data_IF_206345233828
#
_entry.id   IF_206345233828
#
_cell.length_a   1.000
_cell.length_b   1.000
_cell.length_c   1.000
_cell.angle_alpha   90.00
_cell.angle_beta   90.00
_cell.angle_gamma   90.00
#
_symmetry.space_group_name_H-M   'P 1'
#
loop_
_entity.id
_entity.type
_entity.pdbx_description
1 polymer ?
#
# COMPACT_ATOMS: atom_id res chain seq x y z
N UNK A 1 -5.15 17.23 -10.89
CA UNK A 1 -5.01 16.09 -10.98
C UNK A 1 -5.52 15.03 -9.20
N UNK A 2 -5.15 15.91 -8.43
CA UNK A 2 -5.05 15.67 -6.89
C UNK A 2 -6.35 14.46 -6.61
N UNK A 3 -7.66 15.40 -6.66
CA UNK A 3 -9.08 13.97 -6.30
C UNK A 3 -9.02 12.91 -7.15
N UNK A 4 -8.60 13.09 -8.62
CA UNK A 4 -8.56 11.46 -8.89
C UNK A 4 -7.52 10.63 -8.36
N UNK A 5 -6.62 10.89 -8.09
CA UNK A 5 -5.49 10.21 -7.61
C UNK A 5 -6.39 9.88 -5.93
N UNK A 6 -6.96 10.76 -5.38
CA UNK A 6 -7.93 10.26 -3.88
C UNK A 6 -8.71 9.18 -4.14
N UNK A 7 -9.41 9.88 -5.09
CA UNK A 7 -10.97 8.48 -5.32
C UNK A 7 -9.90 7.11 -6.00
N UNK A 8 -8.73 6.98 -6.18
CA UNK A 8 -8.18 5.66 -6.62
C UNK A 8 -7.37 5.27 -5.35
N UNK A 9 -7.38 5.92 -4.16
CA UNK A 9 -6.45 5.18 -3.04
C UNK A 9 -7.95 4.71 -2.40
N UNK A 10 -9.14 5.61 -2.40
CA UNK A 10 -10.00 5.72 -1.63
C UNK A 10 -10.94 3.93 -2.24
N UNK A 11 -11.02 3.86 -3.12
CA UNK A 11 -11.19 2.89 -4.31
C UNK A 11 -10.79 1.09 -3.79
N UNK A 12 -9.46 1.32 -3.30
CA UNK A 12 -8.36 0.36 -3.11
C UNK A 12 -8.49 0.24 -1.63
N UNK A 13 -9.12 1.27 -0.50
CA UNK A 13 -9.09 1.11 0.49
C UNK A 13 -10.49 0.34 0.47
N UNK A 14 -11.26 0.51 0.18
CA UNK A 14 -12.44 -0.16 -0.35
C UNK A 14 -12.78 -1.58 -0.22
N UNK A 15 -11.81 -1.47 -1.40
CA UNK A 15 -12.00 -3.28 -1.80
C UNK A 15 -11.00 -4.36 -0.76
N UNK A 16 -10.00 -3.53 0.16
CA UNK A 16 -9.29 -4.23 1.52
C UNK A 16 -10.42 -4.37 2.47
N UNK A 17 -11.44 -3.03 2.46
CA UNK A 17 -11.99 -3.07 3.69
C UNK A 17 -13.55 -4.43 3.37
N UNK A 18 -13.78 -4.16 1.91
CA UNK A 18 -14.71 -5.47 1.94
C UNK A 18 -13.95 -6.84 1.73
N UNK A 19 -13.14 -7.24 1.76
CA UNK A 19 -12.13 -8.25 2.18
C UNK A 19 -11.79 -8.54 3.69
N UNK A 20 -11.88 -8.00 4.53
CA UNK A 20 -12.06 -7.92 5.57
C UNK A 20 -10.94 -6.97 6.61
N UNK A 21 -10.07 -6.30 5.58
CA UNK A 21 -9.30 -5.73 6.16
C UNK A 21 -9.82 -4.64 6.92
N UNK A 22 -8.90 -4.21 8.50
CA UNK A 22 -9.31 -3.20 9.15
C UNK A 22 -8.65 -1.85 8.68
N UNK A 23 -9.03 -0.94 8.28
CA UNK A 23 -8.96 0.56 7.77
C UNK A 23 -9.34 1.73 8.30
N UNK A 24 -7.61 2.46 8.95
CA UNK A 24 -8.46 3.69 9.81
C UNK A 24 -9.24 4.52 9.07
N UNK A 25 -10.35 5.33 9.97
CA UNK A 25 -11.03 6.11 9.25
C UNK A 25 -10.50 7.33 8.15
N UNK A 26 -11.00 7.34 7.30
CA UNK A 26 -10.82 8.45 6.09
C UNK A 26 -10.78 9.51 6.74
N UNK A 27 -9.77 10.73 6.70
CA UNK A 27 -9.84 12.01 7.06
C UNK A 27 -9.31 12.57 5.88
N UNK A 28 -9.80 13.97 5.63
CA UNK A 28 -9.80 14.76 4.35
C UNK A 28 -8.69 15.99 4.41
N UNK A 29 -7.86 16.03 4.42
CA UNK A 29 -6.85 17.09 3.78
C UNK A 29 -6.60 18.44 2.74
N UNK A 30 -6.72 19.21 2.76
CA UNK A 30 -6.70 20.17 1.96
C UNK A 30 -5.36 19.86 1.20
N UNK A 31 -4.95 19.94 0.31
CA UNK A 31 -4.24 20.02 -0.71
C UNK A 31 -4.37 21.46 -2.11
N UNK A 32 -3.22 22.00 -2.28
CA UNK A 32 -3.60 23.13 -2.72
C UNK A 32 -5.16 23.62 -3.54
N UNK A 33 -5.97 24.02 -1.98
CA UNK A 33 -7.38 24.02 -1.71
C UNK A 33 -8.35 22.86 -2.42
N UNK A 34 -7.67 21.78 -2.65
CA UNK A 34 -8.64 20.71 -3.02
C UNK A 34 -8.86 19.80 -1.45
N UNK A 35 -9.75 19.34 -1.84
CA UNK A 35 -10.10 18.28 -0.03
C UNK A 35 -9.02 16.63 -0.81
N UNK A 36 -8.85 15.95 -0.25
CA UNK A 36 -7.85 14.90 -0.66
C UNK A 36 -8.02 13.94 0.64
N UNK A 37 -8.12 12.85 0.52
CA UNK A 37 -7.39 11.59 1.63
C UNK A 37 -6.36 11.72 2.04
N UNK A 38 -6.33 11.92 3.50
CA UNK A 38 -5.18 12.15 4.59
C UNK A 38 -4.46 10.75 4.33
N UNK A 39 -5.01 9.50 3.98
CA UNK A 39 -4.78 7.76 3.82
C UNK A 39 -5.56 6.93 4.62
N UNK A 40 -5.69 5.87 4.23
CA UNK A 40 -3.73 5.45 3.88
C UNK A 40 -3.83 5.44 2.04
N UNK A 41 -2.56 5.66 2.06
CA UNK A 41 -1.95 5.30 0.19
C UNK A 41 -2.05 4.15 -0.27
N UNK A 42 -3.18 3.79 -1.00
CA UNK A 42 -3.30 2.11 -1.27
C UNK A 42 -3.08 1.59 -2.77
N UNK A 43 -1.90 1.29 -3.30
CA UNK A 43 -1.82 1.03 -4.72
C UNK A 43 -1.48 -0.42 -4.43
N UNK A 44 -2.67 -1.46 -5.55
CA UNK A 44 -3.30 -2.33 -5.95
C UNK A 44 -2.76 -2.44 -7.39
N UNK A 45 -1.41 -3.43 -7.75
CA UNK A 45 -1.37 -3.90 -9.25
C UNK A 45 -1.79 -4.67 -9.64
N UNK A 46 -2.59 -4.55 -11.10
CA UNK A 46 -3.32 -5.11 -11.93
C UNK A 46 -2.71 -6.90 -11.33
N UNK A 47 -1.97 -7.16 -10.96
CA UNK A 47 -1.26 -8.28 -10.99
C UNK A 47 -1.65 -8.76 -9.77
N UNK A 48 -1.74 -8.05 -8.50
CA UNK A 48 -2.24 -8.48 -7.26
C UNK A 48 -3.45 -8.77 -6.71
N UNK A 49 -4.76 -8.30 -7.73
CA UNK A 49 -5.94 -8.03 -7.44
C UNK A 49 -6.50 -6.74 -8.20
N UNK A 50 -7.09 -7.81 -9.37
CA UNK A 50 -8.10 -6.75 -10.05
C UNK A 50 -10.03 -7.07 -9.67
N UNK A 51 -10.07 -8.01 -9.59
CA UNK A 51 -11.28 -8.47 -9.16
C UNK A 51 -12.06 -8.53 -7.28
N UNK A 52 -12.70 -8.15 -6.83
CA UNK A 52 -12.82 -8.65 -5.40
C UNK A 52 -12.91 -10.80 -5.02
N UNK A 53 -13.04 -10.77 -5.68
CA UNK A 53 -12.96 -12.61 -5.70
C UNK A 53 -11.60 -13.22 -5.81
N UNK A 54 -10.36 -12.22 -6.58
CA UNK A 54 -9.06 -12.39 -6.55
C UNK A 54 -8.72 -11.74 -5.44
N UNK A 55 -9.11 -10.60 -4.49
CA UNK A 55 -8.98 -9.67 -3.32
C UNK A 55 -9.12 -10.80 -2.47
N UNK A 56 -10.31 -11.61 -2.08
CA UNK A 56 -10.68 -12.31 -0.94
C UNK A 56 -9.89 -13.77 -0.86
N UNK A 57 -9.30 -14.13 -2.53
CA UNK A 57 -8.74 -15.15 -2.47
C UNK A 57 -7.26 -15.04 -2.24
N UNK A 58 -6.92 -14.08 -1.60
CA UNK A 58 -5.39 -13.07 -1.86
C UNK A 58 -5.01 -13.20 -0.06
N UNK A 59 -6.60 -12.14 0.60
CA UNK A 59 -6.51 -11.72 2.06
C UNK A 59 -7.04 -12.76 2.55
N UNK A 60 -6.39 -13.80 3.40
CA UNK A 60 -6.61 -15.05 4.15
C UNK A 60 -6.28 -14.92 5.25
N UNK A 61 -6.73 -13.63 5.65
CA UNK A 61 -7.35 -13.66 7.33
C UNK A 61 -8.70 -14.06 8.18
N UNK A 62 -8.34 -14.65 8.91
CA UNK A 62 -9.23 -15.79 9.82
C UNK A 62 -10.07 -15.16 10.33
N UNK A 63 -9.83 -13.78 10.74
CA UNK A 63 -10.61 -12.17 11.96
C UNK A 63 -10.58 -11.45 10.89
N UNK A 64 -11.49 -10.57 10.96
CA UNK A 64 -11.00 -8.74 10.41
C UNK A 64 -10.01 -8.15 11.01
N UNK A 65 -9.46 -8.46 12.55
CA UNK A 65 -8.39 -7.86 13.54
C UNK A 65 -7.24 -8.81 12.46
N UNK A 66 -6.49 -9.81 11.71
CA UNK A 66 -5.37 -9.99 11.61
C UNK A 66 -4.80 -8.74 10.40
N UNK A 67 -5.35 -8.48 9.85
CA UNK A 67 -4.74 -7.34 9.02
C UNK A 67 -5.43 -5.89 9.39
N UNK A 68 -4.55 -4.76 9.63
CA UNK A 68 -5.02 -3.22 9.99
C UNK A 68 -3.79 -2.53 9.43
N UNK A 69 -4.44 -1.35 8.68
CA UNK A 69 -3.54 -0.49 8.32
C UNK A 69 -3.94 1.28 8.52
N UNK A 70 -3.03 1.92 9.49
CA UNK A 70 -3.16 3.07 9.97
C UNK A 70 -3.56 4.14 8.86
N UNK A 71 -4.25 5.39 9.31
CA UNK A 71 -4.59 6.31 7.99
C UNK A 71 -3.33 6.84 7.58
N UNK A 72 -2.37 6.79 8.10
CA UNK A 72 -0.79 7.68 7.69
C UNK A 72 -0.10 6.47 6.91
N UNK A 73 -0.35 5.25 6.71
CA UNK A 73 0.39 4.16 6.11
C UNK A 73 0.26 4.50 4.30
N UNK A 74 1.75 3.88 4.20
CA UNK A 74 1.35 3.56 2.40
C UNK A 74 1.80 2.20 2.38
N UNK A 75 0.72 1.77 1.17
CA UNK A 75 0.91 0.02 0.98
C UNK A 75 1.06 -0.06 -0.80
N UNK A 76 2.01 -0.45 -1.00
CA UNK A 76 2.04 -1.44 -2.42
C UNK A 76 2.22 -2.83 -2.51
N UNK A 77 1.26 -3.19 -2.90
CA UNK A 77 1.09 -4.38 -3.62
C UNK A 77 1.10 -5.25 -4.66
N UNK A 78 2.44 -5.89 -5.17
CA UNK A 78 2.62 -6.20 -6.69
C UNK A 78 2.99 -7.82 -6.53
N UNK A 79 2.19 -8.60 -7.40
CA UNK A 79 2.16 -10.11 -7.54
C UNK A 79 0.93 -11.01 -7.39
N UNK A 80 1.06 -11.70 -8.47
CA UNK A 80 0.17 -12.97 -8.73
C UNK A 80 -0.14 -13.97 -7.73
N UNK A 81 1.20 -14.17 -7.10
CA UNK A 81 0.95 -15.40 -6.28
C UNK A 81 1.82 -14.35 -4.98
N UNK A 82 1.07 -13.18 -4.56
CA UNK A 82 0.90 -12.73 -3.16
C UNK A 82 0.15 -13.18 -2.34
N UNK A 83 -0.19 -13.45 -0.97
CA UNK A 83 -1.13 -13.88 -0.11
C UNK A 83 -0.88 -12.86 1.09
N UNK A 84 -2.01 -12.42 1.93
CA UNK A 84 -1.89 -11.89 2.86
C UNK A 84 -2.79 -12.81 4.12
N UNK A 85 -1.74 -13.09 5.08
CA UNK A 85 -2.47 -13.53 6.32
C UNK A 85 -2.49 -12.68 7.33
N UNK A 86 -1.39 -12.15 7.77
CA UNK A 86 -1.46 -11.47 9.15
C UNK A 86 -0.62 -10.08 9.05
N UNK A 87 -1.18 -8.81 8.67
CA UNK A 87 -0.44 -7.62 8.96
C UNK A 87 -0.57 -6.45 9.67
N UNK A 88 0.01 -5.95 10.32
CA UNK A 88 -0.10 -4.54 11.08
C UNK A 88 0.77 -3.33 10.45
N UNK A 89 0.01 -2.27 10.01
CA UNK A 89 1.30 -1.24 9.34
C UNK A 89 0.87 -0.35 9.79
N UNK A 90 2.13 0.47 10.35
CA UNK A 90 1.91 2.00 10.87
C UNK A 90 2.98 2.55 9.86
N UNK A 91 3.15 2.87 8.89
CA UNK A 91 4.26 3.73 7.79
C UNK A 91 3.81 3.22 6.09
N UNK A 92 5.45 2.88 5.51
CA UNK A 92 5.07 2.44 4.07
C UNK A 92 5.70 0.89 4.57
N UNK A 93 4.96 0.44 3.37
CA UNK A 93 5.38 -1.14 2.86
C UNK A 93 4.98 -1.09 1.28
N UNK A 94 6.30 -1.77 1.01
CA UNK A 94 5.79 -2.39 -0.49
C UNK A 94 6.73 -3.94 -0.78
N UNK A 95 5.83 -4.30 -1.35
CA UNK A 95 5.84 -5.67 -1.57
C UNK A 95 5.96 -6.19 -3.33
N UNK A 96 7.13 -6.36 -3.72
CA UNK A 96 7.00 -6.82 -5.49
C UNK A 96 7.13 -8.16 -5.49
N UNK A 97 6.47 -9.01 -6.56
CA UNK A 97 6.57 -10.25 -6.64
C UNK A 97 7.22 -9.84 -8.49
N UNK A 98 7.92 -10.19 -8.22
CA UNK A 98 8.22 -9.99 -10.20
C UNK A 98 8.39 -11.28 -10.89
N UNK A 99 8.92 -12.08 -10.24
CA UNK A 99 8.92 -13.89 -11.01
C UNK A 99 8.04 -14.59 -10.78
N UNK A 100 7.50 -14.77 -11.83
CA UNK A 100 6.14 -15.93 -12.20
C UNK A 100 6.12 -16.84 -11.42
N UNK A 101 6.92 -17.39 -11.02
CA UNK A 101 7.27 -18.76 -10.30
C UNK A 101 7.36 -18.82 -9.19
N UNK A 102 7.45 -17.53 -8.55
CA UNK A 102 8.16 -16.68 -6.82
C UNK A 102 5.95 -17.02 -6.00
N UNK A 103 5.83 -17.37 -5.27
CA UNK A 103 5.06 -17.54 -4.30
C UNK A 103 5.23 -16.79 -2.74
N UNK A 104 4.87 -15.40 -2.57
CA UNK A 104 5.10 -15.25 -0.95
C UNK A 104 3.54 -14.95 -0.22
N UNK A 105 3.56 -15.47 0.95
CA UNK A 105 2.95 -15.32 1.91
C UNK A 105 3.00 -13.96 3.33
N UNK A 106 2.44 -13.24 3.55
CA UNK A 106 2.57 -12.40 4.29
C UNK A 106 2.02 -13.06 6.01
N UNK A 107 2.80 -13.48 6.50
CA UNK A 107 2.22 -13.91 8.18
C UNK A 107 2.83 -13.34 9.25
N UNK A 108 1.60 -12.35 9.84
CA UNK A 108 2.58 -11.85 11.31
C UNK A 108 3.41 -10.74 11.52
N UNK A 109 3.35 -10.23 9.94
CA UNK A 109 3.98 -8.88 9.59
C UNK A 109 3.92 -7.86 10.67
N UNK A 110 4.42 -7.13 11.25
CA UNK A 110 4.25 -5.47 11.69
C UNK A 110 5.17 -4.52 11.71
N UNK A 111 4.71 -3.76 10.60
CA UNK A 111 5.70 -2.51 10.31
C UNK A 111 4.99 -1.32 10.86
N UNK A 112 6.34 -0.36 11.18
CA UNK A 112 6.50 0.71 12.40
C UNK A 112 7.27 1.49 11.50
N UNK A 113 7.05 2.48 11.01
CA UNK A 113 8.17 3.39 9.89
C UNK A 113 7.88 4.71 10.13
N UNK A 114 8.74 5.76 9.49
CA UNK A 114 8.70 7.30 8.92
C UNK A 114 7.53 7.06 8.31
N UNK A 115 7.42 6.40 7.09
CA UNK A 115 6.48 6.24 5.97
C UNK A 115 6.64 7.41 5.11
N UNK A 116 5.29 7.70 4.63
CA UNK A 116 5.79 9.06 3.63
C UNK A 116 4.40 9.50 3.68
N UNK A 117 4.86 10.56 3.50
CA UNK A 117 4.34 11.81 3.59
C UNK A 117 3.92 12.89 2.69
N UNK A 118 2.58 13.96 2.70
CA UNK A 118 2.33 14.51 1.67
C UNK A 118 3.42 15.93 1.94
N UNK A 119 3.87 16.57 0.79
CA UNK A 119 4.27 17.89 1.11
C UNK A 119 3.49 18.88 0.33
N UNK A 120 3.13 19.84 0.19
CA UNK A 120 2.30 20.31 -0.79
C UNK A 120 3.69 21.24 -1.27
N UNK A 121 3.62 21.74 -2.92
CA UNK A 121 4.14 22.40 -3.38
C UNK A 121 3.31 23.81 -3.89
N UNK A 122 4.68 24.91 -3.91
CA UNK A 122 4.05 26.18 -4.49
C UNK A 122 3.78 25.92 -6.21
N UNK A 123 2.81 26.09 -6.76
CA UNK A 123 2.51 25.65 -7.98
C UNK A 123 3.19 26.64 -8.81
N UNK A 124 3.32 27.95 -8.22
CA UNK A 124 3.59 29.59 -8.86
C UNK A 124 5.47 28.71 -9.36
N UNK A 125 6.03 28.07 -8.32
CA UNK A 125 7.22 27.88 -8.64
C UNK A 125 7.96 26.92 -10.11
N UNK A 126 8.61 27.86 -10.55
CA UNK A 126 9.04 27.42 -12.63
C UNK A 126 9.81 26.06 -12.65
N UNK A 127 10.45 26.05 -11.56
CA UNK A 127 11.52 24.80 -11.28
C UNK A 127 10.71 23.33 -10.87
N UNK A 128 9.66 23.35 -10.39
CA UNK A 128 8.66 22.33 -10.44
C UNK A 128 8.19 21.64 -11.60
N UNK A 129 8.23 20.59 -12.00
CA UNK A 129 7.43 19.94 -13.22
C UNK A 129 6.43 20.01 -13.39
N UNK A 130 5.40 19.69 -14.16
CA UNK A 130 4.28 20.56 -14.52
C UNK A 130 3.14 19.52 -13.87
N UNK A 131 3.38 18.25 -13.87
CA UNK A 131 2.62 16.90 -13.39
C UNK A 131 3.02 17.31 -11.97
N UNK A 132 3.77 17.84 -10.89
CA UNK A 132 3.67 17.79 -9.41
C UNK A 132 3.08 19.41 -9.85
N UNK A 133 3.26 20.62 -10.27
CA UNK A 133 2.69 21.42 -9.70
C UNK A 133 0.90 21.37 -10.05
N UNK A 134 -0.05 20.80 -11.56
CA UNK A 134 -0.95 20.46 -12.00
C UNK A 134 -1.91 19.99 -10.28
N UNK A 135 -1.14 18.70 -9.54
CA UNK A 135 -1.03 18.04 -8.69
C UNK A 135 -0.69 18.88 -7.06
N UNK A 136 -0.16 19.92 -7.05
CA UNK A 136 0.19 20.59 -6.11
C UNK A 136 0.51 19.94 -4.89
N UNK A 137 1.12 18.96 -4.98
CA UNK A 137 2.16 18.55 -4.04
C UNK A 137 3.21 17.46 -4.34
N UNK A 138 4.32 17.13 -3.59
CA UNK A 138 4.63 15.57 -3.65
C UNK A 138 4.34 14.93 -2.52
N UNK A 139 5.22 13.22 -2.80
CA UNK A 139 5.21 12.48 -1.36
C UNK A 139 7.13 12.54 -1.00
N UNK A 140 7.03 12.77 0.46
CA UNK A 140 8.03 12.32 0.58
C UNK A 140 7.79 11.48 1.44
N UNK A 141 9.02 10.09 0.06
CA UNK A 141 9.36 9.31 0.86
C UNK A 141 10.33 8.73 2.30
N UNK A 142 10.06 9.20 2.79
CA UNK A 142 11.13 9.29 4.39
C UNK A 142 11.69 7.87 4.61
N UNK A 143 10.73 7.03 4.67
CA UNK A 143 11.60 5.75 5.27
C UNK A 143 10.63 4.60 4.37
N UNK A 144 10.75 3.27 3.65
CA UNK A 144 9.48 2.29 4.00
C UNK A 144 10.41 0.71 4.16
N UNK A 145 9.99 -0.30 4.39
CA UNK A 145 10.31 -1.75 4.02
C UNK A 145 9.81 -1.93 2.70
N UNK A 146 10.51 -2.41 2.22
CA UNK A 146 10.46 -2.84 0.93
C UNK A 146 11.12 -4.52 0.51
N UNK A 147 9.92 -5.37 0.28
CA UNK A 147 10.56 -6.85 0.09
C UNK A 147 10.34 -6.82 -1.99
N UNK A 148 11.40 -6.63 -2.32
CA UNK A 148 11.65 -7.42 -3.65
C UNK A 148 11.53 -8.77 -4.13
N UNK A 149 10.86 -9.41 -4.47
CA UNK A 149 11.30 -10.73 -4.93
C UNK A 149 11.50 -11.41 -6.47
N UNK A 150 12.41 -11.59 -7.30
CA UNK A 150 12.55 -11.72 -8.37
C UNK A 150 13.37 -13.20 -9.17
N UNK A 151 13.25 -14.26 -7.91
CA UNK A 151 13.62 -15.46 -7.92
C UNK A 151 13.06 -16.72 -7.62
N UNK A 152 12.32 -17.57 -8.79
CA UNK A 152 11.25 -18.46 -8.28
C UNK A 152 11.71 -18.98 -6.74
N UNK A 153 10.15 -19.87 -6.14
CA UNK A 153 10.18 -20.31 -4.94
C UNK A 153 9.03 -20.05 -4.08
N UNK A 154 8.96 -21.00 -3.10
CA UNK A 154 8.09 -20.18 -1.80
C UNK A 154 8.83 -19.31 -0.64
N UNK A 155 8.30 -18.17 -0.22
CA UNK A 155 8.66 -17.44 0.27
C UNK A 155 7.47 -16.88 1.63
N UNK A 156 8.11 -16.45 2.95
CA UNK A 156 7.21 -16.33 3.90
C UNK A 156 7.92 -14.71 4.18
N UNK A 157 6.84 -13.99 4.64
CA UNK A 157 7.58 -12.93 5.31
C UNK A 157 6.57 -12.73 6.56
N UNK A 158 7.40 -13.32 7.68
CA UNK A 158 7.33 -13.36 9.37
C UNK A 158 7.34 -12.36 9.82
N UNK A 159 7.10 -12.53 11.25
CA UNK A 159 6.62 -11.19 12.36
C UNK A 159 8.50 -10.41 12.69
N UNK A 160 9.18 -11.26 11.94
CA UNK A 160 10.85 -10.92 12.19
C UNK A 160 11.17 -9.67 10.88
N UNK A 161 9.99 -9.64 9.85
CA UNK A 161 10.36 -8.71 8.98
C UNK A 161 11.54 -9.24 7.79
N UNK A 162 11.40 -10.15 7.80
CA UNK A 162 12.77 -11.07 6.65
C UNK A 162 12.24 -11.61 5.88
N UNK A 163 12.35 -11.82 4.48
CA UNK A 163 11.98 -12.79 3.66
C UNK A 163 12.53 -14.11 3.94
N UNK A 164 12.21 -15.14 3.74
CA UNK A 164 13.03 -16.52 3.98
C UNK A 164 12.31 -17.41 3.01
N UNK A 165 12.77 -17.91 2.58
CA UNK A 165 12.64 -18.86 0.76
C UNK A 165 12.20 -20.28 2.26
N UNK A 166 11.23 -20.97 1.67
CA UNK A 166 11.12 -22.16 1.75
C UNK A 166 11.64 -23.61 1.34
N UNK A 167 12.40 -23.64 1.45
CA UNK A 167 12.87 -25.33 1.23
C UNK A 167 12.05 -26.43 0.57
#
# INVERSE_FOLDING_TARGET
>A
MSSAESDMYVLNQRKLQQAGVIISKESKVMAAGIPVTAGPRIILSPRFAMTQEKMNAKIIGSDERDISITERSSLILDGEQLEIKSLTLDGALVIRVSHPDAKVTVDGLSVSNQGWEIMEVDSSDVTVPEEVAIRGYIMAKNEALEFVVDEPGEYVIGSDAVLKKLN
#
